data_IF_561415816309
#
_entry.id   IF_561415816309
#
_cell.length_a   1.000
_cell.length_b   1.000
_cell.length_c   1.000
_cell.angle_alpha   90.00
_cell.angle_beta   90.00
_cell.angle_gamma   90.00
#
_symmetry.space_group_name_H-M   'P 1'
#
loop_
_entity.id
_entity.type
_entity.pdbx_description
1 polymer ?
#
# COMPACT_ATOMS: atom_id res chain seq x y z
N UNK A 1 -0.23 41.04 10.39
CA UNK A 1 -0.53 39.67 9.75
C UNK A 1 -0.11 40.06 8.47
N UNK A 2 1.21 39.76 7.85
CA UNK A 2 1.37 40.47 6.46
C UNK A 2 3.22 40.19 6.30
N UNK A 3 3.47 38.81 6.55
CA UNK A 3 4.83 38.18 5.39
C UNK A 3 4.15 36.78 4.88
N UNK A 4 3.27 36.10 5.21
CA UNK A 4 2.94 35.03 4.17
C UNK A 4 2.16 35.00 3.09
N UNK A 5 1.39 36.35 2.95
CA UNK A 5 0.36 36.03 1.35
C UNK A 5 1.25 36.35 0.56
N UNK A 6 2.69 36.13 0.08
CA UNK A 6 3.46 36.10 -1.14
C UNK A 6 4.75 35.03 -1.81
N UNK A 7 4.14 34.06 -1.29
CA UNK A 7 5.02 33.45 -1.37
C UNK A 7 3.69 32.24 -2.26
N UNK A 8 3.94 31.85 -3.20
CA UNK A 8 2.56 31.39 -4.07
C UNK A 8 3.07 29.73 -3.31
N UNK A 9 1.68 29.03 -3.12
CA UNK A 9 1.85 27.88 -2.36
C UNK A 9 2.70 26.83 -2.91
N UNK A 10 2.90 26.76 -4.38
CA UNK A 10 3.89 26.10 -4.78
C UNK A 10 5.47 26.26 -5.03
N UNK A 11 5.10 27.55 -5.00
CA UNK A 11 7.13 27.97 -4.80
C UNK A 11 7.55 27.35 -3.31
N UNK A 12 6.28 27.71 -2.13
CA UNK A 12 6.43 26.97 -0.96
C UNK A 12 7.24 26.13 -0.95
N UNK A 13 5.42 25.14 -1.57
CA UNK A 13 5.98 23.35 -1.52
C UNK A 13 7.27 22.94 -1.96
N UNK A 14 7.64 23.59 -2.83
CA UNK A 14 9.21 23.10 -3.66
C UNK A 14 10.25 23.19 -3.25
N UNK A 15 10.27 24.97 -2.71
CA UNK A 15 11.48 25.31 -1.72
C UNK A 15 11.32 24.23 -0.26
N UNK A 16 10.81 24.09 0.04
CA UNK A 16 10.61 23.14 1.51
C UNK A 16 10.90 21.94 1.30
N UNK A 17 10.39 21.63 -0.09
CA UNK A 17 10.99 19.60 -0.22
C UNK A 17 12.47 20.10 -0.69
N UNK A 18 12.98 20.98 -1.41
CA UNK A 18 14.37 21.10 -2.25
C UNK A 18 15.45 21.15 0.04
N UNK A 19 14.78 21.93 0.33
CA UNK A 19 15.47 22.21 1.50
C UNK A 19 15.54 21.01 2.44
N UNK A 20 14.43 19.91 2.80
CA UNK A 20 14.58 19.28 3.17
C UNK A 20 15.42 17.96 2.80
N UNK A 21 15.29 17.94 1.53
CA UNK A 21 16.25 16.99 0.98
C UNK A 21 17.66 17.44 0.63
N UNK A 22 18.35 18.48 0.83
CA UNK A 22 19.30 19.09 1.06
C UNK A 22 19.54 19.39 2.41
N UNK A 23 18.86 18.81 3.66
CA UNK A 23 19.01 18.88 4.88
C UNK A 23 19.64 17.91 5.00
N UNK A 24 18.77 16.63 4.20
CA UNK A 24 18.52 15.21 4.51
C UNK A 24 20.05 14.60 3.75
N UNK A 25 20.61 14.92 2.77
CA UNK A 25 21.78 14.74 2.46
C UNK A 25 22.93 15.93 3.03
N UNK A 26 22.87 16.69 3.55
CA UNK A 26 24.02 17.63 3.70
C UNK A 26 24.16 17.28 5.08
N UNK A 27 23.04 16.50 6.10
CA UNK A 27 23.45 15.90 7.38
C UNK A 27 24.12 14.99 7.09
N UNK A 28 23.21 13.74 6.18
CA UNK A 28 24.02 12.62 6.48
C UNK A 28 25.61 12.50 5.88
N UNK A 29 26.14 13.81 5.00
CA UNK A 29 27.51 13.63 4.78
C UNK A 29 27.78 14.72 5.60
N UNK A 30 27.78 15.62 6.46
CA UNK A 30 28.26 15.73 7.54
C UNK A 30 28.63 14.96 8.96
N UNK A 31 27.33 14.17 8.99
CA UNK A 31 27.23 13.86 10.60
C UNK A 31 26.65 12.34 10.23
N UNK A 32 27.48 11.51 9.36
CA UNK A 32 27.08 10.37 8.82
C UNK A 32 26.80 9.10 10.13
N UNK A 33 27.48 9.04 10.95
CA UNK A 33 27.34 8.20 12.19
C UNK A 33 25.44 8.23 12.43
N UNK A 34 25.09 9.72 13.10
CA UNK A 34 23.89 9.87 13.71
C UNK A 34 23.08 10.09 13.04
N UNK A 35 23.27 11.03 11.77
CA UNK A 35 22.06 10.90 10.16
C UNK A 35 22.01 9.82 9.68
N UNK A 36 23.20 9.75 8.67
CA UNK A 36 22.62 8.60 7.74
C UNK A 36 22.58 7.06 8.55
N UNK A 37 23.89 6.65 9.04
CA UNK A 37 23.94 5.38 9.92
C UNK A 37 22.55 5.11 10.59
N UNK A 38 22.45 6.02 12.01
CA UNK A 38 21.52 6.07 12.70
C UNK A 38 20.47 5.97 12.98
N UNK A 39 19.99 6.82 11.91
CA UNK A 39 18.96 7.34 11.37
C UNK A 39 18.23 7.21 10.11
N UNK A 40 18.58 7.65 8.93
CA UNK A 40 18.30 7.02 7.14
C UNK A 40 18.62 5.80 7.20
N UNK A 41 20.34 4.99 7.06
CA UNK A 41 20.01 3.74 7.46
C UNK A 41 19.27 2.71 7.95
N UNK A 42 19.08 3.15 9.54
CA UNK A 42 18.63 2.29 10.82
C UNK A 42 17.09 2.01 10.41
N UNK A 43 16.69 3.32 10.02
CA UNK A 43 15.02 3.21 9.84
C UNK A 43 14.17 3.02 8.45
N UNK A 44 15.25 3.67 7.59
CA UNK A 44 14.76 3.52 6.02
C UNK A 44 15.01 2.82 5.41
N UNK A 45 16.32 2.88 5.13
CA UNK A 45 16.94 1.85 4.01
C UNK A 45 17.79 0.76 4.23
N UNK A 46 18.15 0.00 5.22
CA UNK A 46 18.54 -0.70 5.88
C UNK A 46 17.64 -2.12 6.10
N UNK A 47 16.71 -1.87 6.72
CA UNK A 47 15.34 -2.78 6.44
C UNK A 47 14.82 -3.33 5.07
N UNK A 48 14.81 -1.92 4.39
CA UNK A 48 14.82 -2.74 2.79
C UNK A 48 15.88 -3.47 2.27
N UNK A 49 17.31 -2.82 2.56
CA UNK A 49 17.97 -3.60 2.24
C UNK A 49 18.31 -5.10 2.77
N UNK A 50 18.24 -5.73 3.93
CA UNK A 50 18.02 -6.61 4.55
C UNK A 50 16.84 -7.46 3.57
N UNK A 51 15.57 -6.90 3.46
CA UNK A 51 14.53 -7.62 2.64
C UNK A 51 14.98 -8.12 1.21
N UNK A 52 15.58 -6.93 0.43
CA UNK A 52 15.95 -7.41 -0.65
C UNK A 52 17.16 -8.37 -0.78
N UNK A 53 17.42 -9.16 0.36
CA UNK A 53 18.36 -10.17 0.45
C UNK A 53 17.55 -11.34 0.98
N UNK A 54 16.99 -11.46 1.12
CA UNK A 54 16.24 -12.36 2.04
C UNK A 54 17.09 -12.35 3.32
N UNK A 55 17.58 -11.49 4.15
CA UNK A 55 18.33 -11.53 5.26
C UNK A 55 17.16 -11.19 6.54
N UNK A 56 17.88 -11.69 7.87
CA UNK A 56 16.95 -11.69 9.17
C UNK A 56 17.09 -10.67 9.35
N UNK A 57 18.15 -9.80 9.01
CA UNK A 57 18.40 -8.41 9.74
C UNK A 57 19.97 -8.13 8.73
N UNK A 58 20.17 -6.44 8.64
CA UNK A 58 21.23 -6.53 8.13
C UNK A 58 22.00 -5.38 9.73
N UNK A 59 23.54 -5.43 9.76
CA UNK A 59 24.02 -5.07 10.39
C UNK A 59 25.09 -3.99 10.04
N UNK A 60 25.17 -2.50 10.13
CA UNK A 60 25.98 -1.50 9.37
C UNK A 60 27.14 -1.33 10.71
N UNK A 61 28.61 -1.62 10.17
CA UNK A 61 29.77 -1.97 10.94
C UNK A 61 30.65 -0.86 10.40
N UNK A 62 30.40 0.76 10.29
CA UNK A 62 31.17 1.60 10.32
C UNK A 62 32.20 1.66 8.95
N UNK A 63 31.09 1.31 7.83
CA UNK A 63 31.52 1.10 6.37
C UNK A 63 30.94 0.10 5.84
N UNK A 64 31.15 -1.46 6.39
CA UNK A 64 30.13 -2.02 5.75
C UNK A 64 29.00 -2.60 6.08
N UNK A 65 28.26 -3.12 5.64
CA UNK A 65 27.10 -3.74 5.96
C UNK A 65 26.92 -5.22 5.84
N UNK A 66 27.08 -6.14 6.55
CA UNK A 66 26.92 -7.29 7.24
C UNK A 66 25.37 -8.01 7.40
N UNK A 67 25.31 -8.93 6.60
CA UNK A 67 23.75 -9.73 6.08
C UNK A 67 23.90 -10.75 7.18
N UNK A 68 22.68 -10.73 8.00
CA UNK A 68 22.44 -12.16 8.95
C UNK A 68 21.08 -12.39 8.47
N UNK A 69 20.88 -13.74 8.53
CA UNK A 69 20.13 -15.25 8.34
C UNK A 69 19.37 -16.12 9.82
N UNK A 70 20.26 -14.94 11.19
CA UNK A 70 19.83 -15.58 11.83
C UNK A 70 19.06 -14.93 13.07
N UNK A 71 17.96 -15.25 13.83
CA UNK A 71 17.53 -14.44 14.85
C UNK A 71 18.46 -14.09 15.94
N UNK A 72 19.10 -15.06 15.96
CA UNK A 72 19.98 -14.79 17.68
C UNK A 72 21.71 -14.11 17.12
N UNK A 73 21.99 -14.21 15.80
CA UNK A 73 22.84 -13.30 15.71
C UNK A 73 22.29 -11.95 15.57
N UNK A 74 21.29 -11.32 15.04
CA UNK A 74 20.91 -10.01 15.44
C UNK A 74 20.87 -9.77 16.40
N UNK A 75 20.16 -10.45 17.25
CA UNK A 75 20.02 -9.96 18.83
C UNK A 75 21.01 -9.95 19.44
N UNK A 76 22.27 -10.65 19.36
CA UNK A 76 23.92 -10.21 19.53
C UNK A 76 24.76 -9.01 18.68
N UNK A 77 23.78 -8.94 17.84
CA UNK A 77 24.42 -7.44 17.51
C UNK A 77 23.91 -5.80 18.00
N UNK A 78 22.57 -6.49 17.89
CA UNK A 78 21.99 -5.24 18.86
C UNK A 78 22.75 -5.04 20.46
N UNK A 79 22.94 -6.13 20.83
CA UNK A 79 23.40 -5.92 22.93
C UNK A 79 24.51 -5.74 22.57
N UNK A 80 25.61 -6.28 21.49
CA UNK A 80 26.69 -5.40 21.23
C UNK A 80 26.99 -3.64 21.16
N UNK A 81 25.34 -3.52 20.89
CA UNK A 81 25.29 -2.04 20.64
C UNK A 81 25.38 -1.15 18.95
N UNK A 82 25.18 -2.68 18.08
CA UNK A 82 25.66 -2.22 16.40
C UNK A 82 24.38 -1.47 16.06
N UNK A 83 24.57 -1.09 15.22
CA UNK A 83 23.57 -0.55 14.17
C UNK A 83 22.63 -1.30 13.72
N UNK A 84 21.54 -2.27 13.81
CA UNK A 84 20.59 -3.59 13.07
C UNK A 84 18.82 -3.02 12.87
N UNK A 85 18.98 -3.35 10.92
CA UNK A 85 18.15 -3.11 10.68
C UNK A 85 17.21 -4.63 10.14
N UNK A 86 15.98 -4.69 10.63
CA UNK A 86 15.25 -5.67 10.28
C UNK A 86 13.93 -5.68 9.00
N UNK A 87 13.72 -6.39 8.57
CA UNK A 87 12.84 -6.23 7.40
C UNK A 87 11.60 -5.46 8.34
N UNK A 88 10.27 -5.16 7.42
CA UNK A 88 9.27 -4.12 7.91
C UNK A 88 9.16 -3.28 8.41
N UNK A 89 8.39 -2.70 9.11
CA UNK A 89 8.34 -1.22 9.63
C UNK A 89 8.53 -1.04 11.13
N UNK A 90 9.45 -0.23 11.23
CA UNK A 90 9.18 0.30 12.96
C UNK A 90 8.54 1.44 13.33
N UNK A 91 7.67 1.93 14.65
CA UNK A 91 7.17 3.18 14.87
C UNK A 91 8.07 4.69 13.71
N UNK A 92 9.18 4.51 14.04
CA UNK A 92 9.89 5.80 13.27
C UNK A 92 9.57 5.95 11.83
N UNK A 93 9.85 4.75 10.83
CA UNK A 93 9.88 4.29 9.30
C UNK A 93 8.40 4.87 9.47
N UNK A 94 7.44 4.15 9.96
CA UNK A 94 5.79 4.27 9.56
C UNK A 94 5.34 5.98 9.29
N UNK A 95 5.65 6.68 10.78
CA UNK A 95 5.51 7.88 11.32
C UNK A 95 6.17 8.50 9.98
N UNK A 96 7.62 8.82 9.96
CA UNK A 96 7.82 8.87 8.19
C UNK A 96 7.57 9.20 7.15
N UNK A 97 7.75 7.44 6.52
CA UNK A 97 6.53 7.60 5.30
C UNK A 97 5.49 8.42 5.53
N UNK A 98 4.45 7.66 6.62
CA UNK A 98 3.32 8.99 6.94
C UNK A 98 3.33 10.55 6.51
N UNK A 99 4.25 11.13 6.98
CA UNK A 99 4.59 12.56 7.20
C UNK A 99 5.61 13.03 5.46
N UNK A 100 6.20 11.77 5.03
CA UNK A 100 6.04 12.19 3.46
C UNK A 100 5.36 11.77 2.39
N UNK A 101 4.46 11.07 2.71
CA UNK A 101 2.81 10.46 2.15
C UNK A 101 2.24 12.21 2.10
N UNK A 102 1.75 12.83 3.11
CA UNK A 102 1.07 13.45 3.60
C UNK A 102 1.73 14.89 2.67
N UNK A 103 3.15 15.22 2.93
CA UNK A 103 3.34 16.13 2.12
C UNK A 103 3.69 15.46 0.81
N UNK A 104 3.70 14.76 -0.07
CA UNK A 104 3.93 14.19 -1.02
C UNK A 104 2.35 14.75 -1.42
N UNK A 105 1.12 14.37 -1.40
CA UNK A 105 -0.39 14.54 -1.54
C UNK A 105 -0.23 15.96 -1.68
N UNK A 106 0.02 16.99 -1.03
CA UNK A 106 -0.13 18.45 -1.39
C UNK A 106 1.22 18.85 -2.91
N UNK A 107 2.04 18.06 -3.07
CA UNK A 107 2.61 18.17 -4.19
C UNK A 107 2.28 17.21 -5.58
N UNK A 108 0.77 16.73 -5.40
CA UNK A 108 0.11 16.03 -6.35
C UNK A 108 -0.60 16.80 -6.58
N UNK A 109 -1.37 17.17 -5.56
CA UNK A 109 -2.45 18.73 -5.71
C UNK A 109 -2.24 19.49 -6.37
N UNK A 110 -0.71 20.15 -6.17
CA UNK A 110 -0.91 21.04 -7.29
C UNK A 110 0.12 20.96 -8.64
N UNK A 111 0.42 19.31 -8.36
CA UNK A 111 0.67 18.77 -10.14
C UNK A 111 -0.76 18.80 -10.55
N UNK A 112 -1.51 17.99 -9.95
CA UNK A 112 -3.03 17.88 -10.83
C UNK A 112 -3.99 19.32 -11.11
N UNK A 113 -3.81 20.08 -10.40
CA UNK A 113 -3.84 22.12 -10.47
C UNK A 113 -2.98 22.60 -11.99
N UNK A 114 -2.08 22.00 -12.02
CA UNK A 114 -0.76 22.84 -13.07
C UNK A 114 -0.92 21.77 -14.37
N UNK A 115 -1.34 20.77 -14.54
CA UNK A 115 -2.16 19.91 -15.79
C UNK A 115 -3.29 20.09 -15.75
N UNK A 116 -4.26 20.55 -15.48
CA UNK A 116 -5.69 20.74 -15.16
C UNK A 116 -6.54 19.42 -15.60
N UNK A 117 -6.39 19.09 -14.33
CA UNK A 117 -6.71 17.55 -14.42
C UNK A 117 -7.65 17.31 -13.07
N UNK A 118 -8.04 16.23 -12.82
CA UNK A 118 -8.81 15.72 -11.52
C UNK A 118 -9.47 16.64 -11.29
N UNK A 119 -10.78 16.63 -12.05
CA UNK A 119 -12.12 17.64 -11.38
C UNK A 119 -12.98 16.46 -11.57
N UNK A 120 -12.70 15.66 -12.98
CA UNK A 120 -13.99 14.83 -13.10
C UNK A 120 -13.85 13.70 -11.83
N UNK A 121 -14.92 12.54 -11.59
CA UNK A 121 -14.89 11.80 -11.38
C UNK A 121 -14.01 10.54 -11.56
N UNK A 122 -14.00 10.55 -13.31
CA UNK A 122 -13.89 9.44 -14.25
C UNK A 122 -12.25 9.47 -13.46
N UNK A 123 -11.69 10.35 -12.88
CA UNK A 123 -10.11 10.16 -12.73
C UNK A 123 -9.90 8.93 -12.12
N UNK A 124 -10.83 9.32 -10.89
CA UNK A 124 -10.57 8.50 -9.81
C UNK A 124 -10.88 6.92 -10.34
N UNK A 125 -11.77 6.29 -10.64
CA UNK A 125 -12.29 5.28 -11.47
C UNK A 125 -10.92 4.71 -12.22
N UNK A 126 -10.14 5.42 -12.90
CA UNK A 126 -9.20 5.75 -14.26
C UNK A 126 -8.02 5.01 -13.33
N UNK A 127 -8.00 5.70 -12.04
CA UNK A 127 -6.62 5.26 -10.90
C UNK A 127 -6.83 3.89 -10.36
N UNK A 128 -7.95 3.30 -10.39
CA UNK A 128 -8.57 2.10 -9.70
C UNK A 128 -7.66 0.68 -10.08
N UNK A 129 -7.55 0.65 -11.64
CA UNK A 129 -6.55 -0.41 -11.75
C UNK A 129 -5.33 -0.48 -11.27
N UNK A 130 -4.54 0.85 -11.05
CA UNK A 130 -3.23 0.71 -10.41
C UNK A 130 -2.96 0.70 -9.29
N UNK A 131 -3.65 0.68 -8.56
CA UNK A 131 -3.59 0.69 -7.18
C UNK A 131 -4.15 -1.89 -7.05
N UNK A 132 -4.68 -1.93 -7.90
CA UNK A 132 -4.90 -3.56 -8.11
C UNK A 132 -3.20 -3.92 -8.44
N UNK A 133 -2.43 -3.36 -9.51
CA UNK A 133 -1.21 -3.78 -9.98
C UNK A 133 -0.39 -3.59 -8.82
N UNK A 134 -0.41 -2.48 -8.16
CA UNK A 134 0.40 -2.13 -6.66
C UNK A 134 0.33 -3.24 -6.01
N UNK A 135 -0.53 -4.13 -5.76
CA UNK A 135 -0.94 -4.90 -4.81
C UNK A 135 -0.69 -6.34 -5.74
N UNK A 136 -0.53 -6.60 -6.71
CA UNK A 136 -0.35 -7.63 -7.63
C UNK A 136 1.61 -7.90 -7.71
N UNK A 137 1.84 -6.53 -8.00
CA UNK A 137 3.11 -6.23 -8.16
C UNK A 137 4.00 -6.76 -7.30
N UNK A 138 3.39 -6.10 -6.07
CA UNK A 138 4.17 -6.58 -4.80
C UNK A 138 4.31 -8.11 -4.36
N UNK A 139 3.09 -8.78 -4.79
CA UNK A 139 3.36 -9.96 -4.95
C UNK A 139 4.20 -11.11 -5.90
N UNK A 140 4.56 -10.38 -6.61
CA UNK A 140 5.93 -10.23 -7.74
C UNK A 140 6.82 -10.55 -6.89
N UNK A 141 7.35 -9.76 -5.49
CA UNK A 141 8.03 -9.86 -4.93
C UNK A 141 8.60 -10.94 -3.77
N UNK A 142 7.07 -10.84 -3.10
CA UNK A 142 6.68 -11.70 -2.13
C UNK A 142 7.20 -13.24 -2.85
N UNK A 143 6.79 -13.83 -3.74
CA UNK A 143 7.01 -14.67 -4.95
C UNK A 143 8.34 -14.94 -5.02
N UNK A 144 9.56 -13.85 -5.42
CA UNK A 144 10.45 -13.96 -6.00
C UNK A 144 11.44 -14.06 -4.43
N UNK A 145 10.81 -13.57 -3.40
CA UNK A 145 11.54 -14.44 -1.89
C UNK A 145 11.11 -15.20 -1.50
N UNK A 146 10.12 -16.27 -1.90
CA UNK A 146 10.41 -17.63 -1.93
C UNK A 146 10.50 -18.43 -2.79
N UNK A 147 11.59 -18.16 -3.59
CA UNK A 147 12.22 -19.02 -5.19
C UNK A 147 13.36 -19.68 -3.79
N UNK A 148 13.51 -21.10 -3.90
CA UNK A 148 14.35 -21.55 -3.18
C UNK A 148 15.97 -21.78 -3.50
N UNK A 149 16.55 -21.71 -2.64
CA UNK A 149 17.80 -21.70 -2.83
C UNK A 149 18.74 -22.80 -3.50
N UNK A 150 19.06 -22.42 -5.10
CA UNK A 150 19.57 -22.89 -5.84
C UNK A 150 18.69 -22.69 -7.12
N UNK A 151 17.87 -22.10 -7.08
CA UNK A 151 16.62 -21.26 -8.44
C UNK A 151 17.32 -19.97 -8.75
N UNK A 152 17.73 -19.89 -9.57
CA UNK A 152 17.89 -18.06 -10.24
C UNK A 152 16.15 -17.27 -9.98
N UNK A 153 16.22 -16.56 -9.05
CA UNK A 153 15.22 -15.37 -8.74
C UNK A 153 15.43 -14.45 -10.49
N UNK A 154 13.68 -14.58 -10.37
CA UNK A 154 13.24 -13.68 -11.59
C UNK A 154 13.88 -12.30 -11.44
N UNK A 155 14.14 -12.00 -10.19
CA UNK A 155 14.60 -10.19 -9.87
C UNK A 155 15.26 -10.16 -9.19
N UNK A 156 16.45 -10.08 -9.86
CA UNK A 156 17.16 -10.24 -8.52
C UNK A 156 18.14 -8.69 -8.16
N UNK A 157 18.76 -8.67 -6.77
CA UNK A 157 19.60 -7.10 -6.27
C UNK A 157 20.38 -6.52 -7.54
N UNK A 158 20.34 -5.36 -7.50
CA UNK A 158 19.53 -4.34 -6.93
C UNK A 158 18.02 -4.25 -7.51
N UNK A 159 17.73 -4.57 -8.36
CA UNK A 159 15.74 -4.67 -9.25
C UNK A 159 15.00 -4.68 -8.29
N UNK A 160 15.35 -6.15 -7.62
CA UNK A 160 13.76 -5.95 -6.61
C UNK A 160 13.72 -5.23 -5.92
N UNK A 161 14.58 -4.26 -5.33
CA UNK A 161 14.15 -2.91 -4.33
C UNK A 161 12.81 -2.08 -4.62
N UNK A 162 13.14 -2.31 -6.54
CA UNK A 162 12.06 -1.14 -6.79
C UNK A 162 10.66 -1.54 -6.53
N UNK A 163 10.71 -2.90 -6.13
CA UNK A 163 9.03 -4.01 -5.80
C UNK A 163 8.92 -4.16 -4.30
N UNK A 164 10.13 -3.69 -3.45
CA UNK A 164 9.61 -3.92 -2.07
C UNK A 164 9.11 -2.55 -1.41
N UNK A 165 8.73 -3.06 -0.24
CA UNK A 165 8.05 -2.22 0.65
C UNK A 165 8.72 -0.86 1.37
N UNK A 166 8.99 -0.05 1.69
CA UNK A 166 7.55 1.21 0.56
C UNK A 166 7.87 1.52 -0.66
N UNK A 167 9.29 1.00 -1.23
CA UNK A 167 9.58 1.89 -2.20
C UNK A 167 8.59 1.61 -3.53
N UNK A 168 8.16 0.32 -3.40
CA UNK A 168 6.99 0.12 -4.60
C UNK A 168 5.89 1.19 -4.43
N UNK A 169 5.41 1.72 -3.86
CA UNK A 169 4.53 2.98 -3.89
C UNK A 169 4.90 3.64 -4.93
N UNK A 170 6.19 4.37 -4.72
CA UNK A 170 7.05 5.32 -5.28
C UNK A 170 7.15 4.62 -6.99
N UNK A 171 7.24 3.24 -7.44
CA UNK A 171 7.46 2.89 -8.52
C UNK A 171 6.07 2.29 -9.03
N UNK A 172 5.05 2.10 -8.52
CA UNK A 172 3.54 2.66 -8.78
C UNK A 172 3.37 4.00 -9.38
N UNK A 173 3.34 5.02 -8.29
CA UNK A 173 3.18 6.27 -8.21
C UNK A 173 4.13 6.88 -9.93
N UNK A 174 5.07 6.52 -9.96
CA UNK A 174 5.70 6.95 -11.15
C UNK A 174 5.20 5.93 -12.65
N UNK A 175 4.99 4.79 -12.43
CA UNK A 175 4.11 4.35 -13.13
C UNK A 175 3.26 5.15 -13.88
N UNK A 176 1.98 5.18 -12.43
CA UNK A 176 0.74 5.86 -12.68
C UNK A 176 0.66 7.65 -13.26
N UNK A 177 1.96 8.16 -12.95
CA UNK A 177 1.85 9.42 -13.58
C UNK A 177 2.67 9.44 -14.48
N UNK A 178 3.78 8.30 -15.00
CA UNK A 178 4.06 8.42 -16.65
C UNK A 178 2.53 8.08 -17.15
N UNK A 179 1.48 6.97 -17.11
CA UNK A 179 0.79 7.07 -18.14
C UNK A 179 -0.18 8.02 -18.07
N UNK A 180 -0.57 8.76 -16.57
CA UNK A 180 -1.56 10.05 -16.71
C UNK A 180 -0.73 10.85 -17.94
N UNK A 181 0.71 11.11 -17.89
CA UNK A 181 1.65 12.18 -18.62
C UNK A 181 1.21 11.86 -19.93
N UNK A 182 1.40 11.19 -20.40
CA UNK A 182 1.39 10.19 -21.61
C UNK A 182 0.17 10.12 -22.04
N UNK A 183 -1.14 9.98 -21.37
CA UNK A 183 -2.28 10.49 -21.84
C UNK A 183 -3.28 11.33 -21.95
N UNK A 184 -2.16 12.24 -20.71
CA UNK A 184 -2.82 13.84 -21.46
C UNK A 184 -2.15 14.22 -22.50
N UNK A 185 -1.07 13.82 -22.93
CA UNK A 185 -0.20 14.58 -23.90
C UNK A 185 -1.15 13.88 -25.15
N UNK A 186 -1.60 12.58 -24.84
CA UNK A 186 -2.40 11.40 -26.30
C UNK A 186 -3.88 12.85 -26.87
N UNK A 187 -4.16 13.40 -25.46
CA UNK A 187 -5.35 14.42 -25.10
C UNK A 187 -5.26 15.46 -26.22
N UNK A 188 -4.59 16.20 -25.72
CA UNK A 188 -3.63 17.67 -26.03
C UNK A 188 -3.34 17.65 -27.78
N UNK A 189 -3.12 16.71 -28.48
CA UNK A 189 -2.82 15.78 -29.34
C UNK A 189 -4.17 15.99 -30.28
N UNK A 190 -5.42 15.74 -29.95
CA UNK A 190 -6.58 15.60 -30.31
C UNK A 190 -6.37 13.68 -30.95
N UNK A 191 -5.35 12.41 -30.39
CA UNK A 191 -5.55 11.18 -30.26
C UNK A 191 -6.54 10.75 -29.59
N UNK A 192 -6.71 11.26 -28.82
CA UNK A 192 -7.71 10.92 -27.78
C UNK A 192 -9.28 12.04 -27.03
N UNK A 193 -10.46 11.77 -27.04
CA UNK A 193 -11.19 12.61 -26.02
C UNK A 193 -10.93 12.61 -24.95
N UNK A 194 -10.40 11.52 -24.09
CA UNK A 194 -10.51 11.54 -22.90
C UNK A 194 -9.15 11.12 -22.23
N UNK A 195 -8.56 11.20 -21.43
CA UNK A 195 -7.00 10.74 -20.56
C UNK A 195 -7.54 9.86 -20.15
N UNK A 196 -9.00 9.44 -19.68
CA UNK A 196 -9.54 8.98 -18.30
C UNK A 196 -9.59 7.37 -19.03
N UNK A 197 -9.99 6.76 -20.09
CA UNK A 197 -9.59 5.31 -20.52
C UNK A 197 -9.07 5.17 -20.97
N UNK A 198 -8.01 5.88 -21.65
CA UNK A 198 -6.14 4.79 -21.66
C UNK A 198 -6.02 5.44 -20.67
N UNK A 199 -5.77 5.75 -19.31
CA UNK A 199 -5.42 5.57 -18.59
C UNK A 199 -5.35 4.07 -17.60
N UNK A 200 -7.12 3.97 -17.86
CA UNK A 200 -8.03 2.60 -17.43
C UNK A 200 -6.92 1.83 -17.86
N UNK A 201 -7.17 1.65 -18.70
CA UNK A 201 -6.59 0.72 -20.15
C UNK A 201 -5.37 0.21 -19.81
N UNK A 202 -4.64 1.40 -19.40
CA UNK A 202 -2.82 0.86 -19.18
C UNK A 202 -2.70 0.02 -17.93
N UNK A 203 -3.10 0.91 -16.56
CA UNK A 203 -3.49 0.30 -15.33
C UNK A 203 -4.23 -1.29 -15.35
N UNK A 204 -5.33 -1.39 -16.01
CA UNK A 204 -5.62 -2.72 -16.16
C UNK A 204 -4.90 -3.73 -16.99
N UNK A 205 -3.93 -3.38 -18.31
CA UNK A 205 -3.19 -4.23 -18.86
C UNK A 205 -1.84 -4.41 -17.69
N UNK A 206 -1.69 -3.54 -17.04
CA UNK A 206 -0.39 -3.26 -16.13
C UNK A 206 -1.08 -5.03 -15.37
N UNK A 207 -1.79 -4.37 -14.31
CA UNK A 207 -2.77 -5.68 -13.56
C UNK A 207 -2.83 -6.68 -14.61
N UNK A 208 -3.47 -6.94 -15.54
CA UNK A 208 -3.61 -8.51 -15.73
C UNK A 208 -2.68 -9.09 -16.52
N UNK A 209 -1.22 -8.49 -16.78
CA UNK A 209 0.20 -8.89 -17.07
C UNK A 209 0.23 -9.44 -15.83
N UNK A 210 0.54 -8.60 -14.67
CA UNK A 210 1.14 -9.27 -13.60
C UNK A 210 0.29 -10.31 -12.74
N UNK A 211 -0.97 -10.15 -12.64
CA UNK A 211 -1.81 -11.17 -12.33
C UNK A 211 -1.35 -12.11 -12.86
N UNK A 212 -1.67 -12.88 -14.10
CA UNK A 212 -1.13 -13.31 -15.26
C UNK A 212 0.25 -14.46 -15.33
N UNK A 213 1.25 -13.22 -15.07
CA UNK A 213 2.23 -13.87 -14.75
C UNK A 213 2.42 -14.46 -13.21
N UNK A 214 1.68 -14.26 -12.08
CA UNK A 214 1.87 -15.08 -10.82
C UNK A 214 1.16 -16.32 -10.74
N UNK A 215 -0.28 -16.50 -12.15
CA UNK A 215 -1.12 -17.32 -12.71
C UNK A 215 -0.62 -18.66 -13.45
N UNK A 216 0.84 -18.27 -14.19
CA UNK A 216 1.67 -18.37 -14.75
C UNK A 216 2.65 -19.62 -13.92
N UNK A 217 3.12 -18.32 -13.18
CA UNK A 217 3.90 -19.14 -11.81
C UNK A 217 3.25 -20.29 -10.83
N UNK A 218 2.13 -20.15 -10.49
CA UNK A 218 0.84 -20.95 -9.43
C UNK A 218 1.03 -22.36 -10.46
N UNK A 219 0.90 -22.14 -11.76
CA UNK A 219 0.88 -23.28 -12.80
C UNK A 219 2.29 -23.86 -13.20
N UNK A 220 2.96 -23.77 -12.80
CA UNK A 220 4.18 -24.17 -13.42
C UNK A 220 5.73 -24.49 -12.41
N UNK A 221 5.74 -23.53 -11.40
CA UNK A 221 6.75 -23.48 -10.35
C UNK A 221 6.14 -24.46 -9.12
N UNK A 222 7.04 -25.22 -8.82
CA UNK A 222 6.58 -26.31 -7.74
C UNK A 222 6.83 -25.95 -5.88
N UNK A 223 7.18 -24.52 -5.97
CA UNK A 223 7.26 -23.24 -4.53
C UNK A 223 6.28 -22.52 -4.83
N UNK A 224 5.03 -22.67 -5.66
CA UNK A 224 4.02 -21.87 -5.68
C UNK A 224 2.63 -22.36 -5.82
N UNK A 225 2.02 -22.31 -4.77
CA UNK A 225 0.68 -23.15 -4.93
C UNK A 225 -0.59 -22.35 -5.67
N UNK A 226 -1.45 -22.70 -5.75
CA UNK A 226 -2.64 -22.13 -6.40
C UNK A 226 -4.22 -22.66 -5.53
N UNK A 227 -4.40 -21.98 -5.11
CA UNK A 227 -5.86 -22.23 -4.13
C UNK A 227 -6.81 -20.59 -4.27
N UNK A 228 -7.41 -20.99 -5.67
CA UNK A 228 -8.46 -20.11 -6.27
C UNK A 228 -9.71 -19.63 -5.34
N UNK A 229 -9.91 -20.92 -4.71
CA UNK A 229 -11.54 -20.67 -3.75
C UNK A 229 -10.82 -19.27 -2.45
N UNK A 230 -9.64 -18.50 -2.33
CA UNK A 230 -9.59 -18.04 -1.70
C UNK A 230 -9.93 -16.65 -1.84
N UNK A 231 -8.90 -16.64 -3.10
CA UNK A 231 -9.34 -15.50 -4.29
C UNK A 231 -11.39 -15.11 -4.15
N UNK A 232 -11.93 -15.97 -4.59
CA UNK A 232 -13.04 -15.82 -4.52
C UNK A 232 -14.01 -15.69 -3.55
N UNK A 233 -13.55 -16.51 -2.40
CA UNK A 233 -13.88 -16.18 -1.01
C UNK A 233 -14.40 -14.49 -0.84
N UNK A 234 -12.67 -14.29 -1.06
CA UNK A 234 -12.50 -12.85 -0.18
C UNK A 234 -13.07 -11.86 -1.36
N UNK A 235 -13.23 -11.76 -2.46
CA UNK A 235 -13.64 -11.28 -3.75
C UNK A 235 -15.39 -11.27 -3.19
N UNK A 236 -16.00 -12.47 -2.86
CA UNK A 236 -17.47 -12.74 -3.04
C UNK A 236 -17.61 -12.35 -1.80
N UNK A 237 -16.90 -12.19 -0.50
CA UNK A 237 -17.79 -11.77 0.80
C UNK A 237 -17.23 -10.23 0.81
N UNK A 238 -16.05 -9.69 0.26
CA UNK A 238 -16.46 -8.21 0.22
C UNK A 238 -17.31 -7.19 -0.71
N UNK A 239 -17.19 -7.78 -1.41
CA UNK A 239 -18.32 -7.55 -3.10
C UNK A 239 -19.85 -7.53 -1.92
N UNK A 240 -20.42 -8.72 -0.98
CA UNK A 240 -21.46 -8.83 -0.25
C UNK A 240 -21.67 -7.93 0.40
N UNK A 241 -20.66 -7.38 1.42
CA UNK A 241 -20.73 -6.65 2.54
C UNK A 241 -20.19 -5.01 1.87
N UNK A 242 -19.83 -4.68 1.24
CA UNK A 242 -19.67 -3.21 0.62
C UNK A 242 -21.11 -3.17 -0.27
N UNK A 243 -21.49 -3.50 -0.91
CA UNK A 243 -22.99 -3.92 -1.61
C UNK A 243 -23.87 -3.70 -0.61
N UNK A 244 -23.94 -4.76 0.38
CA UNK A 244 -24.94 -4.65 1.81
C UNK A 244 -24.76 -3.22 2.41
N UNK A 245 -23.72 -3.09 2.83
CA UNK A 245 -23.53 -1.64 3.21
C UNK A 245 -23.84 -0.38 2.42
N UNK A 246 -23.66 -0.16 1.60
CA UNK A 246 -23.83 0.77 0.26
C UNK A 246 -25.45 1.39 0.09
N UNK A 247 -26.14 -0.28 -0.33
CA UNK A 247 -27.46 -0.27 -0.53
C UNK A 247 -28.26 -0.44 0.59
N UNK A 248 -27.83 -0.05 1.91
CA UNK A 248 -28.77 -0.12 3.20
C UNK A 248 -28.79 0.98 3.59
N UNK A 249 -27.65 1.84 3.12
CA UNK A 249 -27.40 3.42 3.54
C UNK A 249 -28.06 3.87 2.36
N UNK A 250 -28.06 3.78 1.45
CA UNK A 250 -28.68 4.60 0.17
C UNK A 250 -30.08 4.23 0.51
N UNK A 251 -31.09 3.08 1.26
CA UNK A 251 -31.97 3.27 1.44
C UNK A 251 -32.78 3.42 2.69
N UNK A 252 -31.37 3.97 3.73
CA UNK A 252 -31.92 4.64 5.33
C UNK A 252 -31.05 5.38 5.21
N UNK A 253 -30.33 6.19 4.50
CA UNK A 253 -29.45 7.58 5.13
C UNK A 253 -28.57 7.74 3.69
N UNK A 254 -29.62 8.04 2.42
CA UNK A 254 -28.79 8.34 1.01
C UNK A 254 -27.86 9.98 1.40
N UNK A 255 -28.00 10.67 2.01
CA UNK A 255 -27.07 11.70 2.37
C UNK A 255 -25.94 11.24 2.52
N UNK A 256 -25.61 10.04 3.15
CA UNK A 256 -24.16 9.21 2.94
C UNK A 256 -23.48 8.95 2.24
N UNK A 257 -24.12 8.56 0.89
CA UNK A 257 -23.53 8.42 -0.16
C UNK A 257 -23.94 9.45 -1.26
N UNK A 258 -24.66 11.01 -1.10
CA UNK A 258 -24.43 11.87 -1.61
C UNK A 258 -23.88 12.64 -2.00
N UNK A 259 -22.43 12.59 -1.76
CA UNK A 259 -21.43 13.39 -2.47
C UNK A 259 -20.45 12.62 -2.94
N UNK A 260 -20.12 11.17 -2.48
CA UNK A 260 -19.41 10.59 -3.39
C UNK A 260 -20.12 9.66 -4.26
N UNK A 261 -20.73 9.38 -4.06
CA UNK A 261 -22.20 8.32 -4.98
C UNK A 261 -20.66 7.29 -5.30
N UNK A 262 -20.71 6.66 -6.69
CA UNK A 262 -19.86 5.09 -6.91
C UNK A 262 -18.84 5.35 -5.93
N UNK A 263 -18.10 5.91 -6.01
CA UNK A 263 -16.81 6.42 -5.37
C UNK A 263 -17.07 5.94 -4.27
N UNK A 264 -18.02 6.20 -3.32
CA UNK A 264 -18.15 5.62 -2.03
C UNK A 264 -18.05 4.03 -2.09
N UNK A 265 -19.14 3.36 -2.71
CA UNK A 265 -18.71 1.97 -3.09
C UNK A 265 -17.48 1.42 -3.10
N UNK A 266 -16.84 1.90 -3.84
CA UNK A 266 -15.15 1.36 -4.28
C UNK A 266 -14.38 1.73 -2.91
N UNK A 267 -14.82 2.98 -2.40
CA UNK A 267 -14.04 2.90 -0.93
C UNK A 267 -14.55 2.01 0.32
N UNK A 268 -15.53 1.56 0.45
CA UNK A 268 -15.99 0.23 0.87
C UNK A 268 -15.50 -0.76 0.57
N UNK A 269 -15.49 -1.34 -0.44
CA UNK A 269 -15.02 -2.48 -1.56
C UNK A 269 -13.46 -2.30 -1.29
N UNK A 270 -12.85 -1.61 -1.24
CA UNK A 270 -11.31 -1.30 -0.94
C UNK A 270 -10.39 -2.06 0.15
N UNK A 271 -11.64 -1.54 1.10
CA UNK A 271 -11.22 -1.51 2.45
C UNK A 271 -11.92 -2.87 2.79
N UNK A 272 -13.27 -3.67 2.53
CA UNK A 272 -13.77 -4.60 2.51
C UNK A 272 -13.00 -5.94 1.96
N UNK A 273 -12.19 -5.73 0.71
CA UNK A 273 -11.26 -6.90 0.17
C UNK A 273 -9.64 -7.03 1.20
N UNK A 274 -9.52 -5.81 1.83
CA UNK A 274 -8.02 -5.53 2.83
C UNK A 274 -8.81 -6.42 4.10
N UNK A 275 -10.09 -6.10 4.98
CA UNK A 275 -10.40 -6.81 5.80
C UNK A 275 -10.53 -8.03 5.87
N UNK A 276 -11.39 -8.73 4.58
CA UNK A 276 -11.83 -10.08 4.31
C UNK A 276 -10.29 -10.61 4.07
N UNK A 277 -9.41 -10.46 3.23
CA UNK A 277 -8.15 -11.34 3.33
C UNK A 277 -7.51 -11.53 4.42
N UNK A 278 -8.02 -10.65 5.08
CA UNK A 278 -6.93 -10.80 6.10
C UNK A 278 -7.43 -11.45 7.47
N UNK A 279 -8.71 -11.63 7.84
CA UNK A 279 -9.70 -12.82 8.42
C UNK A 279 -9.49 -14.17 7.50
N UNK A 280 -9.53 -13.66 6.67
CA UNK A 280 -9.33 -15.43 5.45
C UNK A 280 -8.03 -15.47 5.89
N UNK A 281 -7.17 -15.18 5.21
CA UNK A 281 -5.86 -15.26 5.81
C UNK A 281 -5.13 -15.81 7.21
N UNK A 282 -5.83 -14.99 8.27
CA UNK A 282 -5.10 -15.05 9.42
C UNK A 282 -5.99 -16.36 9.93
N UNK A 283 -7.40 -16.59 9.88
CA UNK A 283 -8.34 -17.28 10.69
C UNK A 283 -9.29 -18.59 10.25
N UNK A 284 -8.94 -18.41 8.51
CA UNK A 284 -9.77 -19.23 7.74
C UNK A 284 -8.93 -19.54 6.60
N UNK A 285 -7.56 -19.77 6.65
CA UNK A 285 -7.41 -20.73 5.51
C UNK A 285 -7.30 -21.95 5.73
N UNK A 286 -7.47 -22.97 7.26
CA UNK A 286 -7.62 -24.24 7.23
C UNK A 286 -8.69 -24.66 6.81
N UNK A 287 -10.01 -24.10 7.18
CA UNK A 287 -10.82 -24.28 6.55
C UNK A 287 -11.43 -24.18 5.34
N UNK A 288 -10.54 -23.76 4.22
CA UNK A 288 -10.20 -23.55 3.08
C UNK A 288 -9.72 -24.59 2.46
N UNK A 289 -8.88 -25.55 2.77
CA UNK A 289 -7.83 -26.01 2.85
C UNK A 289 -6.58 -26.27 2.58
N UNK A 290 -6.07 -24.69 3.11
CA UNK A 290 -4.75 -24.49 2.95
C UNK A 290 -4.00 -24.26 4.26
N UNK A 291 -2.73 -25.17 4.19
CA UNK A 291 -1.98 -24.94 5.31
C UNK A 291 -0.92 -24.31 5.00
N UNK A 292 -1.05 -23.08 4.93
CA UNK A 292 -0.38 -21.71 5.05
C UNK A 292 -0.26 -20.89 6.30
N UNK A 293 0.76 -20.25 7.00
CA UNK A 293 1.08 -19.35 8.32
C UNK A 293 1.07 -18.00 7.75
N UNK A 294 -0.23 -16.85 8.27
CA UNK A 294 0.11 -15.84 8.35
C UNK A 294 0.49 -14.96 9.47
N UNK A 295 1.35 -13.99 8.78
CA UNK A 295 2.06 -13.11 9.93
C UNK A 295 1.83 -11.54 9.08
N UNK A 296 0.91 -10.97 10.37
CA UNK A 296 1.12 -9.51 10.13
C UNK A 296 2.10 -8.82 10.06
N UNK A 297 2.69 -7.92 8.33
CA UNK A 297 3.38 -6.84 8.15
C UNK A 297 3.18 -5.81 9.36
N UNK A 298 1.92 -5.13 9.47
CA UNK A 298 1.86 -3.71 10.19
C UNK A 298 1.82 -3.77 11.69
N UNK A 299 2.51 -3.29 12.50
CA UNK A 299 2.28 -2.69 13.58
C UNK A 299 0.17 -2.89 14.45
N UNK A 300 -0.70 -1.87 13.90
CA UNK A 300 -1.25 -1.59 13.91
C UNK A 300 -2.66 -3.08 13.78
N UNK A 301 -2.26 -3.67 12.83
CA UNK A 301 -3.13 -4.96 12.91
C UNK A 301 -2.78 -5.85 14.16
N UNK A 302 -1.16 -6.34 14.02
CA UNK A 302 -1.05 -7.27 15.57
C UNK A 302 -1.32 -6.42 16.67
N UNK A 303 -1.43 -5.09 17.33
CA UNK A 303 -2.18 -4.85 18.01
C UNK A 303 -3.75 -4.84 17.98
N UNK A 304 -4.34 -4.91 16.89
CA UNK A 304 -5.82 -4.79 17.35
C UNK A 304 -6.15 -6.73 17.57
N UNK A 305 -5.38 -7.31 16.79
CA UNK A 305 -5.29 -8.96 16.83
C UNK A 305 -4.81 -9.70 18.53
N UNK A 306 -3.82 -9.22 19.09
CA UNK A 306 -3.48 -8.79 20.00
C UNK A 306 -4.33 -8.64 21.68
N UNK A 307 -5.46 -7.71 21.09
CA UNK A 307 -6.54 -7.09 21.51
C UNK A 307 -7.41 -7.56 22.20
N UNK A 308 -7.85 -8.17 20.63
CA UNK A 308 -8.98 -9.25 20.30
C UNK A 308 -9.28 -10.73 21.38
N UNK A 309 -7.92 -10.80 21.25
CA UNK A 309 -7.47 -12.22 21.90
C UNK A 309 -7.18 -12.00 23.44
N UNK A 310 -7.09 -10.86 23.70
CA UNK A 310 -7.39 -10.20 25.37
C UNK A 310 -8.46 -10.02 25.83
N UNK A 311 -9.49 -9.64 25.01
CA UNK A 311 -10.38 -9.34 25.09
C UNK A 311 -11.68 -10.24 25.18
N UNK A 312 -11.74 -10.99 23.71
CA UNK A 312 -12.75 -11.86 23.17
C UNK A 312 -13.33 -13.18 24.22
N UNK A 313 -13.94 -13.45 24.37
CA UNK A 313 -14.32 -14.56 24.99
C UNK A 313 -13.92 -15.78 24.15
N UNK A 314 -13.22 -16.63 24.89
CA UNK A 314 -12.72 -18.16 24.01
C UNK A 314 -13.58 -18.93 23.30
N UNK A 315 -14.51 -18.79 23.23
CA UNK A 315 -15.88 -19.28 22.82
C UNK A 315 -16.01 -18.83 21.30
N UNK A 316 -16.01 -17.42 21.24
CA UNK A 316 -16.02 -16.11 20.19
C UNK A 316 -14.73 -16.68 19.59
N UNK A 317 -13.24 -16.60 19.99
CA UNK A 317 -12.11 -16.83 19.29
C UNK A 317 -12.38 -18.11 18.59
N UNK A 318 -12.68 -19.46 19.02
CA UNK A 318 -12.74 -20.74 18.47
C UNK A 318 -13.66 -20.67 17.41
N UNK A 319 -14.58 -19.83 17.57
CA UNK A 319 -15.65 -19.52 16.46
C UNK A 319 -15.31 -18.95 15.09
N UNK A 320 -14.78 -17.48 15.42
CA UNK A 320 -14.81 -16.69 14.60
C UNK A 320 -13.52 -15.94 14.09
N UNK A 321 -12.36 -16.59 15.45
CA UNK A 321 -11.05 -16.32 14.86
C UNK A 321 -10.70 -14.72 16.00
N UNK A 322 -9.76 -14.36 15.75
CA UNK A 322 -9.17 -13.43 16.00
C UNK A 322 -8.74 -11.91 15.40
N UNK A 323 -9.23 -12.14 14.14
CA UNK A 323 -9.08 -10.97 13.09
C UNK A 323 -9.93 -10.24 12.82
N UNK A 324 -11.10 -10.70 12.42
CA UNK A 324 -12.75 -9.79 12.53
C UNK A 324 -12.55 -8.84 13.56
N UNK A 325 -12.33 -8.26 14.45
CA UNK A 325 -12.44 -6.90 14.47
C UNK A 325 -11.78 -5.91 14.14
N UNK A 326 -10.84 -6.12 13.22
CA UNK A 326 -9.94 -5.60 12.00
C UNK A 326 -10.89 -4.94 10.70
N UNK A 327 -12.11 -6.15 10.37
CA UNK A 327 -12.65 -6.06 9.14
C UNK A 327 -13.92 -4.88 9.32
N UNK A 328 -14.48 -4.98 10.84
CA UNK A 328 -15.20 -4.23 11.57
C UNK A 328 -14.91 -2.78 11.46
N UNK A 329 -13.60 -2.53 11.84
CA UNK A 329 -12.79 -1.45 12.09
C UNK A 329 -12.91 -0.65 10.77
N UNK A 330 -12.51 -1.57 9.80
CA UNK A 330 -11.93 -1.08 8.37
C UNK A 330 -13.53 -0.31 7.85
N UNK A 331 -14.60 -1.60 8.00
CA UNK A 331 -15.44 -1.01 7.45
C UNK A 331 -16.12 0.49 7.97
N UNK A 332 -16.17 0.50 9.05
CA UNK A 332 -16.52 1.57 10.08
C UNK A 332 -15.85 2.96 9.46
N UNK A 333 -14.59 2.57 9.91
CA UNK A 333 -13.83 4.12 8.72
C UNK A 333 -14.16 4.14 8.02
N UNK A 334 -14.40 3.37 6.81
CA UNK A 334 -14.56 3.78 5.06
C UNK A 334 -16.15 4.44 4.92
N UNK A 335 -17.11 3.89 5.30
CA UNK A 335 -18.25 4.53 6.04
C UNK A 335 -18.42 5.66 6.48
N UNK A 336 -17.43 5.82 7.34
CA UNK A 336 -17.23 7.32 8.38
C UNK A 336 -16.58 8.11 7.13
N UNK A 337 -15.44 8.07 6.77
CA UNK A 337 -14.80 8.53 5.46
C UNK A 337 -16.02 8.77 4.43
N UNK A 338 -16.49 7.85 3.49
CA UNK A 338 -17.82 8.10 2.64
C UNK A 338 -19.03 9.21 3.47
N UNK A 339 -19.22 9.23 4.37
CA UNK A 339 -20.02 10.55 5.18
C UNK A 339 -19.45 11.70 5.57
N UNK A 340 -18.24 11.63 5.36
CA UNK A 340 -17.30 12.83 5.68
C UNK A 340 -17.21 14.03 4.25
N UNK A 341 -17.13 12.92 3.34
CA UNK A 341 -17.17 13.76 2.00
C UNK A 341 -18.46 13.71 0.87
N UNK A 342 -19.14 14.37 1.61
CA UNK A 342 -20.74 15.08 1.41
C UNK A 342 -20.37 16.03 -0.23
N UNK A 343 -21.62 16.56 -0.40
CA UNK A 343 -21.81 17.32 -1.96
C UNK A 343 -21.17 18.59 -1.62
N UNK A 344 -20.69 19.46 -0.36
CA UNK A 344 -19.91 20.64 -0.64
C UNK A 344 -18.63 20.11 -0.81
N UNK A 345 -18.08 19.82 -0.13
CA UNK A 345 -16.38 19.39 -0.05
C UNK A 345 -16.04 18.87 -1.62
N UNK A 346 -17.53 18.17 -2.28
CA UNK A 346 -17.18 17.92 -4.22
C UNK A 346 -17.49 18.99 -5.00
N UNK A 347 -18.25 19.69 -4.42
CA UNK A 347 -18.70 20.86 -5.04
C UNK A 347 -17.33 22.10 -4.93
N UNK A 348 -16.92 23.04 -3.69
CA UNK A 348 -16.17 23.47 -3.19
C UNK A 348 -14.44 23.63 -3.72
N UNK A 349 -14.04 21.73 -3.77
CA UNK A 349 -12.97 21.43 -4.07
C UNK A 349 -12.69 20.24 -4.74
N UNK A 350 -13.22 19.69 -5.57
CA UNK A 350 -13.37 18.55 -6.27
C UNK A 350 -11.65 17.72 -6.61
N UNK A 351 -11.10 18.20 -6.69
CA UNK A 351 -9.21 17.80 -6.62
C UNK A 351 -9.07 17.21 -5.70
N UNK A 352 -9.78 17.96 -4.64
CA UNK A 352 -8.98 17.24 -3.48
C UNK A 352 -9.78 16.52 -2.68
N UNK A 353 -10.99 16.27 -2.78
CA UNK A 353 -12.04 15.49 -2.88
C UNK A 353 -11.27 13.73 -3.21
N UNK A 354 -11.33 13.83 -4.70
CA UNK A 354 -11.12 12.97 -5.21
C UNK A 354 -9.49 12.70 -4.71
N UNK A 355 -8.26 13.44 -4.84
CA UNK A 355 -7.28 12.86 -4.60
C UNK A 355 -7.45 12.39 -3.02
N UNK A 356 -7.68 12.62 -2.17
CA UNK A 356 -8.03 12.00 -0.75
C UNK A 356 -8.66 10.90 -1.08
N UNK A 357 -9.60 10.95 -1.17
CA UNK A 357 -10.65 9.75 -1.63
C UNK A 357 -9.96 8.16 -2.31
N UNK A 358 -8.92 9.03 -3.87
CA UNK A 358 -8.10 7.87 -4.36
C UNK A 358 -6.90 7.03 -3.05
N UNK A 359 -6.12 8.33 -1.99
CA UNK A 359 -5.54 7.90 -1.45
C UNK A 359 -6.01 7.16 -0.19
N UNK A 360 -7.02 7.01 0.29
CA UNK A 360 -7.64 6.35 1.31
C UNK A 360 -8.60 4.69 0.19
N UNK A 361 -8.76 5.03 -0.84
CA UNK A 361 -8.81 3.24 -1.27
C UNK A 361 -7.44 2.78 -1.68
N UNK A 362 -6.50 3.59 -2.14
CA UNK A 362 -5.15 2.83 -1.86
C UNK A 362 -4.87 1.91 -0.72
N UNK A 363 -4.57 3.02 0.38
CA UNK A 363 -4.32 2.25 1.50
C UNK A 363 -5.39 1.23 2.32
N UNK A 364 -6.52 1.02 1.17
CA UNK A 364 -6.92 -0.52 1.75
C UNK A 364 -6.65 -1.28 0.64
N UNK A 365 -6.92 -0.72 -0.55
CA UNK A 365 -7.22 -1.91 -2.17
C UNK A 365 -5.66 -2.14 -2.32
N UNK A 366 -4.47 -1.63 -1.87
CA UNK A 366 -3.43 -1.99 -1.98
C UNK A 366 -2.77 -2.93 -1.22
N UNK A 367 -2.96 -2.96 -0.03
CA UNK A 367 -2.78 -3.94 1.19
C UNK A 367 -3.94 -5.21 1.17
N UNK A 368 -4.92 -5.00 0.45
CA UNK A 368 -5.95 -6.42 0.30
C UNK A 368 -5.92 -6.87 -0.76
N UNK A 369 -5.08 -6.67 -1.77
CA UNK A 369 -5.04 -6.91 -3.14
C UNK A 369 -3.68 -8.11 -3.22
N UNK A 370 -2.86 -7.15 -2.55
CA UNK A 370 -1.68 -8.02 -2.02
C UNK A 370 -1.78 -9.48 -0.95
N UNK A 371 -2.43 -9.14 0.02
CA UNK A 371 -2.99 -10.52 0.74
C UNK A 371 -3.27 -11.40 0.68
N UNK A 372 -4.79 -10.73 -0.57
CA UNK A 372 -5.62 -11.40 -0.98
C UNK A 372 -4.91 -12.36 -2.17
N UNK A 373 -4.14 -12.07 -2.88
CA UNK A 373 -3.20 -12.86 -4.14
C UNK A 373 -2.51 -13.80 -3.71
N UNK A 374 -1.10 -12.95 -2.36
CA UNK A 374 -0.13 -13.83 -1.77
C UNK A 374 -0.90 -14.82 -1.60
N UNK A 375 -1.91 -14.85 -0.31
CA UNK A 375 -2.48 -16.00 0.76
C UNK A 375 -2.98 -17.10 -0.84
N UNK A 376 -3.87 -16.76 -2.02
CA UNK A 376 -4.58 -17.15 -3.24
C UNK A 376 -3.45 -18.18 -3.62
N UNK A 377 -1.84 -17.37 -3.61
CA UNK A 377 -0.51 -18.61 -4.06
C UNK A 377 0.21 -19.27 -3.10
N UNK A 378 -0.11 -19.47 -2.03
CA UNK A 378 0.36 -19.83 -1.01
C UNK A 378 1.51 -19.22 -0.39
N UNK A 379 2.21 -17.69 -0.48
CA UNK A 379 3.44 -17.32 -0.83
C UNK A 379 3.50 -16.82 0.68
#
# INVERSE_FOLDING_TARGET
MQVTERIDAERAWTATALAGVAALVLGSLAFSDAVYRGFVWHYFWGPVYADANNAVCAVHSGGSVELLYNQVACQQAVTSGAVVAEPGYTLVSEVGYMVVLLFGLIGVLQLLRRLDVGRDRGLFFALVPFMLFGGALRVVEDANDAVPEGVTQAIAYPWNTLIISPIIYFTVFFVTLGSLLVTVWLRREGYVETYMWPMAAVGSAAFLLTFGYLVSLGLTADYVEFYPQVLLSVVLIATALAGGIYLGVDRFRPEINAGTGLIGLVVLWGHAIDGVANVIAADWLGALGVDAVYSPKHPANAFIISTAETILPTSLLTALGSSWPFLLVKLVVALAVVWIFDREIFEESPRYALLLLTAIVAVGLGPGTRDMIRATFGI
#
